data_IF_529263757157
#
_entry.id   IF_529263757157
#
_cell.length_a   1.000
_cell.length_b   1.000
_cell.length_c   1.000
_cell.angle_alpha   90.00
_cell.angle_beta   90.00
_cell.angle_gamma   90.00
#
_symmetry.space_group_name_H-M   'P 1'
#
loop_
_entity.id
_entity.type
_entity.pdbx_description
1 polymer ?
#
# COMPACT_ATOMS: atom_id res chain seq x y z
N UNK A 1 0.68 48.53 5.34
CA UNK A 1 -0.89 48.65 5.37
C UNK A 1 -0.88 47.70 3.78
N UNK A 2 -1.76 47.14 3.89
CA UNK A 2 -1.72 46.11 2.83
C UNK A 2 -3.73 46.36 2.81
N UNK A 3 -3.95 46.74 1.14
CA UNK A 3 -5.11 47.13 0.43
C UNK A 3 -5.82 45.83 -0.33
N UNK A 4 -6.37 44.52 0.43
CA UNK A 4 -7.31 44.00 -1.09
C UNK A 4 -8.14 44.51 -1.76
N UNK A 5 -7.94 44.86 -2.69
CA UNK A 5 -9.26 45.61 -3.54
C UNK A 5 -10.20 44.83 -4.66
N UNK A 6 -11.19 44.36 -4.16
CA UNK A 6 -12.20 43.65 -5.29
C UNK A 6 -13.18 44.26 -5.96
N UNK A 7 -13.71 44.03 -7.03
CA UNK A 7 -14.95 44.37 -7.60
C UNK A 7 -16.50 44.50 -7.00
N UNK A 8 -16.78 45.77 -6.23
CA UNK A 8 -18.21 45.30 -5.70
C UNK A 8 -19.24 45.36 -6.39
N UNK A 9 -20.14 45.77 -5.67
CA UNK A 9 -21.58 44.96 -6.57
C UNK A 9 -22.33 45.18 -7.73
N UNK A 10 -21.34 46.77 -7.69
CA UNK A 10 -22.23 47.74 -8.93
C UNK A 10 -20.74 47.76 -9.80
N UNK A 11 -21.07 48.01 -11.36
CA UNK A 11 -20.22 48.52 -11.81
C UNK A 11 -18.73 49.02 -11.49
N UNK A 12 -18.88 50.37 -11.17
CA UNK A 12 -18.06 51.52 -10.58
C UNK A 12 -18.20 51.22 -9.16
N UNK A 13 -17.68 50.33 -8.60
CA UNK A 13 -17.76 50.00 -6.98
C UNK A 13 -16.28 49.25 -6.66
N UNK A 14 -15.58 49.68 -5.71
CA UNK A 14 -14.59 48.85 -5.64
C UNK A 14 -14.76 48.58 -3.54
N UNK A 15 -14.68 46.83 -3.41
CA UNK A 15 -14.35 46.90 -1.88
C UNK A 15 -13.21 47.22 -1.81
N UNK A 16 -12.28 47.41 -0.25
CA UNK A 16 -11.11 47.86 -0.27
C UNK A 16 -10.83 47.08 1.31
N UNK A 17 -10.42 45.76 1.55
CA UNK A 17 -10.15 45.44 2.45
C UNK A 17 -9.17 45.73 3.33
N UNK A 18 -8.85 46.68 3.93
CA UNK A 18 -7.53 47.25 4.73
C UNK A 18 -7.24 46.30 5.97
N UNK A 19 -6.12 45.54 5.74
CA UNK A 19 -5.30 44.91 6.77
C UNK A 19 -3.70 45.77 7.07
N UNK A 20 -3.76 46.88 8.65
CA UNK A 20 -2.82 47.33 8.96
C UNK A 20 -1.23 46.91 9.35
N UNK A 21 -1.44 45.38 9.65
CA UNK A 21 -0.17 44.44 9.93
C UNK A 21 -0.23 43.78 8.16
N UNK A 22 0.66 44.20 7.82
CA UNK A 22 1.45 44.17 6.24
C UNK A 22 2.01 42.80 6.55
N UNK A 23 1.71 41.50 5.85
CA UNK A 23 2.72 40.02 5.56
C UNK A 23 3.48 40.82 4.85
N UNK A 24 5.11 40.33 5.26
CA UNK A 24 6.06 40.07 4.19
C UNK A 24 5.70 39.72 2.60
N UNK A 25 4.96 38.51 2.43
CA UNK A 25 4.80 37.88 1.67
C UNK A 25 3.71 37.79 1.21
N UNK A 26 3.01 37.52 -0.22
CA UNK A 26 1.40 36.92 -0.20
C UNK A 26 1.26 35.81 0.30
N UNK A 27 1.98 34.58 0.49
CA UNK A 27 1.70 33.63 0.67
C UNK A 27 1.49 33.33 2.20
N UNK A 28 2.01 34.35 3.23
CA UNK A 28 1.99 34.59 4.21
C UNK A 28 0.40 35.61 4.55
N UNK A 29 -0.26 35.83 3.81
CA UNK A 29 -1.41 36.46 3.95
C UNK A 29 -2.72 35.20 3.70
N UNK A 30 -3.08 34.25 4.92
CA UNK A 30 -4.11 33.48 5.04
C UNK A 30 -4.63 33.90 6.22
N UNK A 31 -5.99 33.36 6.00
CA UNK A 31 -6.83 33.60 7.23
C UNK A 31 -6.92 34.96 7.82
N UNK A 32 -6.83 35.98 7.27
CA UNK A 32 -6.88 37.61 7.95
C UNK A 32 -8.10 37.68 8.27
N UNK A 33 -8.39 38.31 9.28
CA UNK A 33 -9.92 39.66 9.15
C UNK A 33 -9.38 40.83 8.77
N UNK A 34 -9.65 41.60 8.06
CA UNK A 34 -9.60 43.18 7.65
C UNK A 34 -9.91 43.69 8.93
N UNK A 35 -9.10 44.63 8.93
CA UNK A 35 -9.47 45.80 9.93
C UNK A 35 -10.35 46.81 10.11
N UNK A 36 -10.27 47.26 8.93
CA UNK A 36 -11.43 48.02 7.84
C UNK A 36 -11.74 47.12 6.79
N UNK A 37 -13.22 48.13 6.63
CA UNK A 37 -13.52 47.96 5.22
C UNK A 37 -14.01 49.15 4.36
N UNK A 38 -13.70 49.29 3.00
CA UNK A 38 -14.03 50.70 2.55
C UNK A 38 -14.78 50.56 1.28
N UNK A 39 -15.75 51.19 1.05
CA UNK A 39 -16.42 50.95 -0.05
C UNK A 39 -16.24 51.86 -1.21
N UNK A 40 -15.22 52.03 -1.85
CA UNK A 40 -14.84 53.05 -3.31
C UNK A 40 -15.68 53.40 -4.23
N UNK A 41 -16.25 54.23 -4.41
CA UNK A 41 -17.22 54.45 -5.74
C UNK A 41 -16.57 55.30 -6.29
N UNK A 42 -16.02 55.32 -7.15
CA UNK A 42 -15.25 55.72 -9.13
C UNK A 42 -16.81 56.51 -10.08
N UNK A 43 -15.62 57.33 -10.14
CA UNK A 43 -16.80 58.30 -11.28
C UNK A 43 -15.84 58.77 -12.30
N UNK A 44 -16.22 58.69 -13.38
CA UNK A 44 -15.05 59.17 -14.20
C UNK A 44 -13.60 58.95 -14.08
N UNK A 45 -13.07 57.47 -14.08
CA UNK A 45 -12.00 56.96 -13.74
C UNK A 45 -10.94 57.60 -12.33
N UNK A 46 -12.20 58.69 -11.57
CA UNK A 46 -11.84 59.06 -10.00
C UNK A 46 -12.56 57.99 -9.10
N UNK A 47 -11.48 58.42 -8.03
CA UNK A 47 -12.64 58.44 -6.49
C UNK A 47 -13.10 58.91 -6.62
N UNK A 48 -14.54 59.03 -5.95
CA UNK A 48 -15.43 60.26 -6.26
C UNK A 48 -16.41 59.73 -4.77
N UNK A 49 -16.38 58.49 -4.22
CA UNK A 49 -16.48 58.85 -2.68
C UNK A 49 -16.43 57.44 -2.04
N UNK A 50 -16.14 57.94 -0.50
CA UNK A 50 -15.84 56.47 -0.08
C UNK A 50 -16.61 56.25 1.74
N UNK A 51 -17.02 54.99 1.63
CA UNK A 51 -17.86 54.51 2.99
C UNK A 51 -17.17 53.94 3.56
N UNK A 52 -16.90 53.65 4.80
CA UNK A 52 -16.47 52.94 5.90
C UNK A 52 -17.40 52.43 6.60
N UNK A 53 -18.31 51.19 6.18
CA UNK A 53 -19.45 50.88 6.99
C UNK A 53 -20.87 52.05 6.25
N UNK A 54 -20.85 52.75 7.20
CA UNK A 54 -22.24 53.50 6.71
C UNK A 54 -21.81 54.97 6.96
N UNK A 55 -20.28 55.16 7.40
CA UNK A 55 -19.91 56.55 7.45
C UNK A 55 -19.29 56.90 5.79
N UNK A 56 -19.51 58.43 5.57
CA UNK A 56 -19.04 58.74 4.70
C UNK A 56 -16.89 59.40 5.16
N UNK A 57 -16.29 59.24 4.54
CA UNK A 57 -14.76 59.77 4.67
C UNK A 57 -14.53 59.99 3.50
N UNK A 58 -13.34 60.87 3.86
CA UNK A 58 -12.90 61.83 2.86
C UNK A 58 -12.12 61.19 1.80
N UNK A 59 -12.14 61.20 0.39
CA UNK A 59 -11.52 60.39 -0.68
C UNK A 59 -10.04 61.19 -0.60
N UNK A 60 -10.15 62.41 -0.52
CA UNK A 60 -8.61 62.62 -0.67
C UNK A 60 -7.46 61.85 0.66
N UNK A 61 -8.11 61.70 1.58
CA UNK A 61 -7.14 61.13 2.88
C UNK A 61 -7.59 59.58 1.98
N UNK A 62 -8.23 59.03 1.76
CA UNK A 62 -8.01 57.28 1.65
C UNK A 62 -7.32 57.38 0.17
N UNK A 63 -6.88 57.99 -1.02
CA UNK A 63 -6.34 58.30 -1.98
C UNK A 63 -4.77 58.56 -1.51
N UNK A 64 -4.19 59.12 -0.34
CA UNK A 64 -3.08 59.10 0.47
C UNK A 64 -2.76 57.69 0.61
N UNK A 65 -4.21 57.02 1.74
CA UNK A 65 -3.41 55.75 2.01
C UNK A 65 -3.11 54.75 1.22
N UNK A 66 -4.28 54.76 0.01
CA UNK A 66 -4.24 53.95 -1.42
C UNK A 66 -2.73 54.04 -1.92
N UNK A 67 -2.30 55.61 -2.09
CA UNK A 67 -0.67 55.61 -2.73
C UNK A 67 0.40 54.86 -1.82
N UNK A 68 0.28 55.07 -0.22
CA UNK A 68 1.72 54.58 0.37
C UNK A 68 1.12 53.28 0.43
N UNK A 69 0.32 52.46 0.49
CA UNK A 69 -0.19 51.01 1.08
C UNK A 69 0.36 49.87 -0.64
N UNK A 70 0.55 48.68 0.43
CA UNK A 70 0.44 47.30 -0.85
C UNK A 70 -0.60 47.51 -1.14
N UNK A 71 -0.87 47.11 -2.85
CA UNK A 71 -2.22 46.95 -3.22
C UNK A 71 -2.00 45.80 -3.77
N UNK A 72 -3.07 44.66 -3.57
CA UNK A 72 -3.51 43.42 -4.52
C UNK A 72 -5.10 43.67 -4.89
N UNK A 73 -5.25 43.85 -5.81
CA UNK A 73 -6.38 43.92 -6.99
C UNK A 73 -6.55 42.60 -7.33
N UNK A 74 -8.30 41.98 -6.95
CA UNK A 74 -8.77 40.91 -6.81
C UNK A 74 -10.02 41.12 -7.92
N UNK A 75 -9.78 40.79 -9.21
CA UNK A 75 -11.02 40.13 -10.26
C UNK A 75 -11.24 42.63 -10.55
N UNK A 76 -10.45 42.99 -10.59
CA UNK A 76 -10.42 44.33 -10.74
C UNK A 76 -9.17 45.25 -11.91
N UNK A 77 -9.28 43.82 -12.74
CA UNK A 77 -8.04 44.76 -13.69
C UNK A 77 -8.17 46.06 -13.90
N UNK A 78 -9.20 46.35 -14.41
CA UNK A 78 -9.63 47.39 -15.47
C UNK A 78 -9.03 48.92 -14.21
N UNK A 79 -9.35 48.78 -13.32
CA UNK A 79 -8.59 50.00 -12.61
C UNK A 79 -7.37 49.41 -12.20
N UNK A 80 -6.67 48.99 -12.79
CA UNK A 80 -5.05 48.65 -12.42
C UNK A 80 -4.76 50.22 -12.81
N UNK A 81 -4.70 50.78 -14.03
CA UNK A 81 -4.77 51.81 -14.70
C UNK A 81 -4.68 53.29 -13.81
N UNK A 82 -5.97 53.21 -13.18
CA UNK A 82 -5.88 54.21 -11.56
C UNK A 82 -5.17 54.03 -10.58
N UNK A 83 -5.02 52.86 -10.43
CA UNK A 83 -4.05 52.47 -8.95
C UNK A 83 -2.39 52.94 -9.28
N UNK A 84 -1.75 52.51 -10.03
CA UNK A 84 -0.87 52.63 -10.79
C UNK A 84 0.20 53.25 -11.72
N UNK A 85 -0.91 54.31 -12.50
CA UNK A 85 -0.84 55.39 -12.91
C UNK A 85 -1.03 56.78 -12.27
N UNK A 86 -2.38 56.88 -12.55
CA UNK A 86 -3.06 57.95 -11.42
C UNK A 86 -2.56 58.56 -9.98
N UNK A 87 -2.62 57.24 -8.92
CA UNK A 87 -2.33 57.63 -7.82
C UNK A 87 -0.72 57.47 -7.92
N UNK A 88 0.20 56.89 -8.69
CA UNK A 88 1.52 56.51 -8.36
C UNK A 88 2.22 55.63 -7.59
N UNK A 89 1.07 54.46 -7.54
CA UNK A 89 1.45 53.54 -6.36
C UNK A 89 2.17 52.22 -7.16
N UNK A 90 3.52 51.98 -6.49
CA UNK A 90 4.17 50.87 -7.82
C UNK A 90 4.26 49.70 -6.79
N UNK A 91 3.90 49.47 -5.63
CA UNK A 91 3.05 48.10 -5.06
C UNK A 91 1.94 47.65 -5.32
N UNK A 92 1.32 47.63 -6.59
CA UNK A 92 0.43 47.30 -6.92
C UNK A 92 0.45 45.66 -7.20
N UNK A 93 0.03 44.55 -6.94
CA UNK A 93 0.01 43.22 -7.38
C UNK A 93 -0.98 42.62 -7.87
N UNK A 94 -1.17 41.56 -8.57
CA UNK A 94 -2.74 41.05 -8.92
C UNK A 94 -2.75 39.92 -8.55
N UNK A 95 -3.87 39.28 -8.20
CA UNK A 95 -4.03 37.61 -7.62
C UNK A 95 -5.67 37.63 -6.75
N UNK A 96 -5.60 35.97 -6.52
CA UNK A 96 -7.19 35.67 -6.88
C UNK A 96 -7.10 35.19 -5.34
N UNK A 97 -8.34 35.28 -4.26
CA UNK A 97 -8.77 35.25 -3.00
C UNK A 97 -9.52 34.00 -3.23
N UNK A 98 -9.59 32.82 -1.89
CA UNK A 98 -10.08 32.08 -1.43
C UNK A 98 -11.59 32.21 -1.48
N UNK A 99 -12.56 32.33 -1.76
CA UNK A 99 -13.99 32.54 -2.12
C UNK A 99 -14.34 31.68 -0.91
N UNK A 100 -14.49 30.41 -0.72
CA UNK A 100 -14.69 29.76 0.99
C UNK A 100 -14.22 31.11 2.19
N UNK A 101 -12.87 31.72 2.12
CA UNK A 101 -12.91 32.65 3.40
C UNK A 101 -13.25 34.08 3.28
N UNK A 102 -13.71 34.39 2.25
CA UNK A 102 -14.26 35.87 1.82
C UNK A 102 -15.82 35.25 2.28
N UNK A 103 -16.06 34.18 2.08
CA UNK A 103 -17.90 33.91 2.47
C UNK A 103 -17.94 33.95 4.49
N UNK A 104 -16.32 33.56 4.86
CA UNK A 104 -16.62 33.44 6.59
C UNK A 104 -15.91 34.74 6.58
N UNK A 105 -15.52 35.87 6.38
CA UNK A 105 -15.36 36.94 6.29
C UNK A 105 -13.51 37.49 6.94
N UNK A 106 -13.10 36.25 6.22
CA UNK A 106 -11.72 36.18 6.36
C UNK A 106 -10.90 36.00 4.51
N UNK A 107 -9.90 36.68 5.07
CA UNK A 107 -9.08 37.06 3.64
C UNK A 107 -7.64 36.20 3.51
N UNK A 108 -8.20 35.08 2.12
CA UNK A 108 -6.75 33.96 1.99
C UNK A 108 -5.97 34.42 0.71
N UNK A 109 -5.12 35.24 0.03
CA UNK A 109 -4.40 35.12 -1.11
C UNK A 109 -4.09 33.82 -1.88
N UNK A 110 -4.49 33.25 -2.99
CA UNK A 110 -4.42 32.27 -3.32
C UNK A 110 -3.23 32.65 -4.20
N UNK A 111 -1.96 31.86 -3.76
CA UNK A 111 -0.59 31.48 -4.62
C UNK A 111 -0.72 29.97 -5.39
N UNK A 112 0.44 29.51 -6.01
CA UNK A 112 0.95 28.40 -6.59
C UNK A 112 1.07 27.74 -5.48
N UNK A 113 1.68 27.49 -3.91
CA UNK A 113 1.74 26.87 -3.28
C UNK A 113 0.44 25.90 -2.52
N UNK A 114 -0.42 27.33 -2.31
CA UNK A 114 -1.41 27.04 -1.46
C UNK A 114 -2.90 26.45 -2.05
N UNK A 115 -2.57 27.14 -3.33
CA UNK A 115 -4.15 27.49 -4.17
C UNK A 115 -4.17 25.45 -4.65
N UNK A 116 -5.81 24.96 -4.34
CA UNK A 116 -6.09 23.78 -4.50
C UNK A 116 -7.34 23.43 -5.33
N UNK A 117 -6.93 23.33 -6.74
CA UNK A 117 -8.60 22.98 -7.81
C UNK A 117 -9.44 22.23 -6.36
N UNK A 118 -10.84 22.90 -6.61
CA UNK A 118 -11.46 21.98 -6.36
C UNK A 118 -13.48 23.13 -7.83
N UNK A 119 -13.92 22.53 -8.29
CA UNK A 119 -15.04 22.40 -9.21
C UNK A 119 -14.19 22.82 -10.17
N UNK A 120 -14.31 24.38 -10.55
CA UNK A 120 -14.08 25.25 -11.67
C UNK A 120 -13.06 26.24 -11.12
N UNK A 121 -13.21 26.33 -10.17
CA UNK A 121 -12.51 27.63 -9.30
C UNK A 121 -11.31 27.22 -8.30
N UNK A 122 -10.45 27.87 -7.57
CA UNK A 122 -9.32 27.57 -6.68
C UNK A 122 -9.56 28.12 -5.28
N UNK A 123 -9.41 27.10 -4.43
CA UNK A 123 -9.50 27.17 -2.44
C UNK A 123 -8.16 27.35 -2.01
N UNK A 124 -7.99 27.95 -0.95
CA UNK A 124 -7.21 27.45 -0.20
C UNK A 124 -7.10 26.44 0.49
N UNK A 125 -5.73 25.89 0.79
CA UNK A 125 -5.33 24.59 0.94
C UNK A 125 -6.14 24.03 2.87
N UNK A 126 -6.42 25.00 3.50
CA UNK A 126 -7.25 25.43 4.61
C UNK A 126 -8.85 24.56 4.26
N UNK A 127 -9.40 25.49 3.32
CA UNK A 127 -10.52 25.41 2.81
C UNK A 127 -10.86 24.20 2.08
N UNK A 128 -9.92 23.54 1.56
CA UNK A 128 -10.24 22.10 0.60
C UNK A 128 -10.31 21.45 1.51
N UNK A 129 -8.98 21.33 2.79
CA UNK A 129 -9.05 20.18 4.22
C UNK A 129 -10.11 20.17 5.01
N UNK A 130 -11.09 21.61 5.22
CA UNK A 130 -12.38 21.67 5.74
C UNK A 130 -13.54 21.08 5.18
N UNK A 131 -13.22 21.03 3.66
CA UNK A 131 -13.91 20.24 2.16
C UNK A 131 -14.01 18.98 2.93
N UNK A 132 -12.68 18.37 2.58
CA UNK A 132 -12.95 16.91 2.57
C UNK A 132 -12.99 16.30 3.76
N UNK A 133 -13.25 17.06 5.00
CA UNK A 133 -13.39 16.53 5.95
C UNK A 133 -14.63 16.43 5.68
N UNK A 134 -15.42 17.47 5.52
CA UNK A 134 -17.19 17.06 5.56
C UNK A 134 -17.40 15.98 4.43
N UNK A 135 -17.11 16.27 3.06
CA UNK A 135 -17.14 14.93 2.44
C UNK A 135 -17.24 13.37 2.41
N UNK A 136 -15.89 13.42 3.88
CA UNK A 136 -15.49 12.19 4.79
C UNK A 136 -16.32 11.34 5.58
N UNK A 137 -16.74 12.72 6.31
CA UNK A 137 -17.96 13.01 7.36
C UNK A 137 -19.26 12.42 6.80
N UNK A 138 -19.51 12.98 5.94
CA UNK A 138 -21.46 12.62 4.75
C UNK A 138 -21.22 11.52 4.64
N UNK A 139 -19.48 10.89 3.46
CA UNK A 139 -19.97 9.57 2.84
C UNK A 139 -19.96 8.35 4.15
N UNK A 140 -18.59 8.17 4.71
CA UNK A 140 -18.07 7.24 6.06
C UNK A 140 -18.37 7.68 6.97
N UNK A 141 -19.27 8.80 7.40
CA UNK A 141 -19.48 8.45 9.06
C UNK A 141 -18.03 8.63 9.51
N UNK A 142 -17.39 9.15 9.47
CA UNK A 142 -15.65 8.71 9.99
C UNK A 142 -14.53 9.35 9.55
N UNK A 143 -13.66 10.13 10.14
CA UNK A 143 -12.71 10.75 9.97
C UNK A 143 -11.56 9.80 9.55
N UNK A 144 -11.43 8.37 10.13
CA UNK A 144 -10.26 8.21 10.39
C UNK A 144 -9.33 7.47 8.90
N UNK A 145 -9.95 7.82 7.79
CA UNK A 145 -8.70 7.90 6.60
C UNK A 145 -8.43 9.52 6.47
N UNK A 146 -8.75 10.52 6.82
CA UNK A 146 -8.08 11.54 7.02
C UNK A 146 -6.80 12.08 6.62
N UNK A 147 -6.39 11.49 7.38
CA UNK A 147 -4.53 11.92 7.06
C UNK A 147 -3.98 11.35 5.50
N UNK A 148 -4.56 10.17 5.15
CA UNK A 148 -4.31 9.66 4.28
C UNK A 148 -4.64 10.47 2.82
N UNK A 149 -6.25 10.54 2.87
CA UNK A 149 -6.74 11.82 2.06
C UNK A 149 -6.07 13.13 1.71
N UNK A 150 -5.41 13.43 3.26
CA UNK A 150 -4.61 14.86 3.10
C UNK A 150 -3.59 14.78 2.62
N UNK A 151 -3.15 13.72 2.62
CA UNK A 151 -1.34 13.52 1.68
C UNK A 151 -1.89 13.75 -0.26
N UNK A 152 -2.91 12.66 -0.23
CA UNK A 152 -3.13 12.75 -1.58
C UNK A 152 -3.52 14.03 -1.96
N UNK A 153 -4.21 15.13 -1.10
CA UNK A 153 -4.80 16.59 -1.34
C UNK A 153 -3.48 17.29 -1.65
N UNK A 154 -2.37 17.18 -0.45
CA UNK A 154 -1.33 18.03 -1.02
C UNK A 154 -0.46 17.62 -2.36
N UNK A 155 -0.60 16.08 -2.21
CA UNK A 155 0.17 15.94 -3.91
C UNK A 155 -0.19 15.69 -5.21
N UNK A 156 -1.67 16.23 -5.24
CA UNK A 156 -2.18 16.58 -6.42
C UNK A 156 -2.79 17.50 -6.70
N UNK A 157 -2.94 18.72 -5.26
CA UNK A 157 -3.91 19.80 -5.27
C UNK A 157 -4.36 19.97 -6.10
N UNK A 158 -5.89 18.98 -6.01
CA UNK A 158 -6.88 19.00 -6.55
C UNK A 158 -7.83 18.06 -5.46
N UNK A 159 -8.96 18.50 -5.44
CA UNK A 159 -9.92 18.05 -4.04
C UNK A 159 -11.02 17.67 -4.63
N UNK A 160 -11.38 17.61 -6.21
CA UNK A 160 -12.16 16.27 -6.98
C UNK A 160 -11.66 15.16 -7.29
N UNK A 161 -10.26 15.69 -7.41
CA UNK A 161 -9.58 13.97 -7.56
C UNK A 161 -9.70 13.38 -6.57
N UNK A 162 -9.07 14.04 -5.19
CA UNK A 162 -9.17 13.09 -4.26
C UNK A 162 -10.20 12.29 -3.47
N UNK A 163 -11.18 13.38 -3.77
CA UNK A 163 -12.47 12.70 -3.79
C UNK A 163 -13.36 11.61 -4.68
N UNK A 164 -12.53 11.60 -5.72
CA UNK A 164 -12.62 10.65 -6.89
C UNK A 164 -12.55 9.00 -6.29
N UNK A 165 -11.09 9.08 -5.67
CA UNK A 165 -10.74 8.28 -4.93
C UNK A 165 -11.53 7.51 -3.93
N UNK A 166 -12.38 7.80 -3.44
CA UNK A 166 -13.36 7.79 -2.27
C UNK A 166 -15.06 7.66 -3.02
N UNK A 167 -14.69 7.36 -4.58
CA UNK A 167 -16.03 7.10 -5.08
C UNK A 167 -16.38 5.71 -5.05
N UNK A 168 -17.46 4.64 -4.72
CA UNK A 168 -17.43 3.64 -4.67
C UNK A 168 -17.48 3.36 -5.86
N UNK A 169 -17.77 3.85 -7.40
CA UNK A 169 -17.15 3.88 -8.62
C UNK A 169 -15.94 3.39 -9.15
N UNK A 170 -15.16 4.20 -8.20
CA UNK A 170 -13.89 4.26 -8.57
C UNK A 170 -13.27 3.00 -8.99
N UNK A 171 -12.16 2.75 -10.11
CA UNK A 171 -11.66 1.48 -10.26
C UNK A 171 -10.19 2.15 -10.28
N UNK A 172 -9.69 1.24 -8.95
CA UNK A 172 -8.30 1.67 -8.64
C UNK A 172 -7.25 0.84 -9.89
N UNK A 173 -7.57 0.63 -11.27
CA UNK A 173 -6.53 -0.47 -11.98
C UNK A 173 -6.92 0.52 -12.91
N UNK A 174 -7.33 1.77 -13.19
CA UNK A 174 -7.88 3.02 -14.56
C UNK A 174 -7.12 3.99 -13.76
N UNK A 175 -6.86 3.77 -12.25
CA UNK A 175 -6.09 5.18 -11.92
C UNK A 175 -4.51 4.93 -11.06
N UNK A 176 -3.80 4.85 -11.52
CA UNK A 176 -2.89 3.93 -11.18
C UNK A 176 -1.72 5.49 -10.45
N UNK A 177 -2.02 6.24 -11.07
CA UNK A 177 -1.50 7.79 -10.16
C UNK A 177 -1.74 7.95 -8.90
N UNK A 178 -2.95 7.17 -8.83
CA UNK A 178 -3.66 7.79 -7.10
C UNK A 178 -3.16 6.27 -6.19
N UNK A 179 -3.55 5.09 -6.87
CA UNK A 179 -3.21 3.66 -6.38
C UNK A 179 -1.96 3.18 -6.00
N UNK A 180 -1.38 3.45 -6.80
CA UNK A 180 0.19 2.86 -7.18
C UNK A 180 0.85 2.86 -5.84
N UNK A 181 0.85 1.98 -5.10
CA UNK A 181 2.17 2.33 -3.71
C UNK A 181 3.59 2.05 -4.29
N UNK A 182 4.03 0.99 -4.74
CA UNK A 182 5.53 0.60 -5.47
C UNK A 182 5.29 0.17 -6.94
N UNK A 183 6.29 -0.06 -7.38
CA UNK A 183 6.31 -0.94 -8.60
C UNK A 183 7.69 -1.54 -8.36
N UNK A 184 7.81 -3.06 -8.53
CA UNK A 184 9.29 -3.82 -8.25
C UNK A 184 9.48 -4.31 -9.57
N UNK A 185 10.36 -3.85 -10.52
CA UNK A 185 11.15 -4.23 -11.44
C UNK A 185 11.13 -5.68 -11.46
N UNK A 186 11.43 -6.59 -12.37
CA UNK A 186 11.66 -7.87 -12.36
C UNK A 186 12.90 -8.19 -12.30
N UNK A 187 13.86 -8.43 -11.70
CA UNK A 187 15.20 -8.95 -11.51
C UNK A 187 14.86 -10.48 -12.78
N UNK A 188 15.85 -10.29 -14.31
CA UNK A 188 16.00 -11.14 -15.25
C UNK A 188 17.17 -12.22 -14.41
N UNK A 189 16.44 -12.67 -13.88
CA UNK A 189 17.72 -13.61 -13.91
C UNK A 189 17.37 -15.42 -15.32
N UNK A 190 18.67 -15.03 -15.42
CA UNK A 190 18.75 -16.19 -16.97
C UNK A 190 19.00 -17.68 -16.19
N UNK A 191 17.84 -18.28 -15.67
CA UNK A 191 18.20 -19.53 -14.98
C UNK A 191 18.50 -20.46 -17.22
N UNK A 192 19.28 -21.46 -16.72
CA UNK A 192 18.83 -22.75 -17.98
C UNK A 192 17.36 -23.54 -17.58
N UNK A 193 16.84 -23.28 -17.93
CA UNK A 193 15.83 -24.31 -17.80
C UNK A 193 15.92 -25.55 -18.33
N UNK A 194 15.62 -26.42 -17.73
CA UNK A 194 16.12 -28.22 -17.39
C UNK A 194 15.11 -28.79 -17.79
N UNK A 195 15.44 -30.00 -18.62
CA UNK A 195 13.97 -30.52 -19.14
C UNK A 195 13.91 -31.85 -17.76
N UNK A 196 12.52 -32.10 -17.66
CA UNK A 196 12.32 -33.49 -17.00
C UNK A 196 13.55 -34.45 -17.23
N UNK A 197 13.57 -34.87 -18.21
CA UNK A 197 14.28 -36.00 -19.24
C UNK A 197 15.30 -35.72 -18.50
N UNK A 198 16.28 -34.69 -18.03
CA UNK A 198 17.78 -34.44 -18.17
C UNK A 198 18.24 -35.12 -17.01
N UNK A 199 17.00 -34.85 -16.09
CA UNK A 199 17.25 -34.88 -14.54
C UNK A 199 17.48 -36.39 -14.05
N UNK A 200 18.57 -36.65 -13.36
CA UNK A 200 18.83 -38.11 -12.48
C UNK A 200 18.35 -38.60 -11.32
N UNK A 201 16.93 -39.07 -11.87
CA UNK A 201 15.76 -39.22 -11.09
C UNK A 201 15.30 -40.58 -11.68
N UNK A 202 14.43 -41.53 -10.17
CA UNK A 202 14.20 -42.70 -10.97
C UNK A 202 13.06 -42.40 -12.30
N UNK A 203 13.30 -43.13 -13.70
CA UNK A 203 12.17 -43.12 -14.86
C UNK A 203 10.60 -43.09 -14.21
N UNK A 204 10.40 -43.58 -13.50
CA UNK A 204 8.78 -44.27 -13.11
C UNK A 204 8.58 -42.87 -12.51
N UNK A 205 9.32 -42.06 -11.78
CA UNK A 205 9.06 -40.25 -10.94
C UNK A 205 8.71 -40.04 -12.29
N UNK A 206 9.62 -39.51 -13.35
CA UNK A 206 9.60 -38.45 -14.35
C UNK A 206 8.32 -39.32 -15.35
N UNK A 207 8.12 -40.69 -15.94
CA UNK A 207 6.33 -40.48 -15.82
C UNK A 207 5.79 -39.90 -15.26
N UNK A 208 5.99 -39.88 -13.76
CA UNK A 208 4.34 -39.46 -13.06
C UNK A 208 4.45 -37.66 -13.01
N UNK A 209 5.45 -37.10 -13.47
CA UNK A 209 5.44 -35.54 -13.45
C UNK A 209 5.23 -35.38 -14.85
N UNK A 210 5.42 -36.18 -15.70
CA UNK A 210 4.69 -35.67 -16.95
C UNK A 210 2.96 -35.92 -17.18
N UNK A 211 2.85 -37.04 -16.86
CA UNK A 211 1.88 -37.03 -16.89
C UNK A 211 0.86 -36.38 -15.84
N UNK A 212 1.33 -35.32 -14.84
CA UNK A 212 0.67 -34.02 -14.21
C UNK A 212 1.40 -32.72 -15.44
N UNK A 213 1.84 -33.34 -16.09
CA UNK A 213 1.95 -31.67 -17.28
C UNK A 213 3.50 -31.20 -17.25
N UNK A 214 4.36 -31.79 -15.90
CA UNK A 214 5.50 -30.94 -15.88
C UNK A 214 6.41 -31.80 -16.65
N UNK A 215 7.02 -30.84 -18.05
CA UNK A 215 7.69 -31.53 -18.99
C UNK A 215 9.67 -30.23 -18.74
N UNK A 216 9.17 -29.10 -18.47
CA UNK A 216 10.27 -28.31 -17.86
C UNK A 216 10.42 -27.84 -16.77
N UNK A 217 11.45 -27.70 -15.75
CA UNK A 217 11.73 -26.97 -14.66
C UNK A 217 11.43 -25.28 -14.34
N UNK A 218 10.41 -24.98 -13.58
CA UNK A 218 10.46 -24.09 -13.30
C UNK A 218 11.83 -23.18 -12.78
N UNK A 219 12.39 -21.93 -12.83
CA UNK A 219 13.87 -21.21 -12.65
C UNK A 219 14.30 -21.67 -11.29
N UNK A 220 13.35 -21.41 -10.37
CA UNK A 220 14.00 -21.83 -8.81
C UNK A 220 14.27 -23.44 -8.69
N UNK A 221 13.14 -24.44 -9.41
CA UNK A 221 13.66 -25.70 -9.60
C UNK A 221 14.67 -26.03 -9.98
N UNK A 222 15.28 -25.39 -11.17
CA UNK A 222 16.52 -25.56 -11.72
C UNK A 222 17.39 -25.02 -10.87
N UNK A 223 17.52 -24.18 -10.39
CA UNK A 223 18.30 -23.27 -9.53
C UNK A 223 18.83 -23.96 -7.85
N UNK A 224 17.65 -24.44 -7.84
CA UNK A 224 17.91 -25.84 -6.47
C UNK A 224 18.61 -27.12 -7.05
N UNK A 225 18.59 -27.57 -8.26
CA UNK A 225 18.89 -28.66 -8.95
C UNK A 225 20.61 -28.37 -9.09
N UNK A 226 20.87 -27.00 -9.49
CA UNK A 226 22.29 -26.49 -9.68
C UNK A 226 22.77 -26.57 -8.28
N UNK A 227 22.71 -26.14 -7.19
CA UNK A 227 23.19 -26.14 -6.01
C UNK A 227 22.82 -27.23 -4.95
N UNK A 228 22.77 -28.46 -5.76
CA UNK A 228 23.44 -29.79 -5.51
C UNK A 228 21.69 -30.80 -4.76
N UNK A 229 20.52 -30.37 -5.09
CA UNK A 229 19.10 -31.01 -4.28
C UNK A 229 19.45 -32.12 -4.81
N UNK A 230 19.63 -32.73 -5.51
CA UNK A 230 19.77 -33.93 -5.88
C UNK A 230 21.07 -34.88 -5.64
N UNK A 231 22.02 -33.88 -5.44
CA UNK A 231 23.17 -34.20 -4.93
C UNK A 231 22.87 -34.74 -2.95
N UNK A 232 22.13 -34.54 -1.73
CA UNK A 232 21.62 -34.70 -0.61
C UNK A 232 21.89 -33.28 -0.07
N UNK A 233 22.31 -32.12 -0.76
CA UNK A 233 23.04 -30.82 -0.51
C UNK A 233 21.46 -30.36 0.72
N UNK A 234 21.80 -29.33 1.60
CA UNK A 234 20.44 -29.32 2.18
C UNK A 234 20.22 -27.83 1.54
N UNK A 235 18.65 -27.55 1.80
CA UNK A 235 18.77 -26.18 0.89
C UNK A 235 17.56 -25.52 1.59
N UNK A 236 17.89 -24.06 1.77
CA UNK A 236 16.77 -22.78 2.33
C UNK A 236 16.06 -22.43 0.72
N UNK A 237 14.76 -22.57 0.47
CA UNK A 237 14.42 -22.30 -0.94
C UNK A 237 13.69 -20.84 -0.68
N UNK A 238 13.74 -19.84 -1.15
CA UNK A 238 13.09 -18.92 -0.99
C UNK A 238 12.25 -18.22 -2.29
N UNK A 239 10.96 -17.74 -1.97
CA UNK A 239 10.53 -17.59 -3.79
C UNK A 239 9.24 -17.50 -2.85
N UNK A 240 8.30 -16.79 -4.53
CA UNK A 240 6.79 -16.14 -3.67
C UNK A 240 6.17 -17.60 -3.76
N UNK A 241 4.75 -17.33 -3.64
CA UNK A 241 4.20 -18.38 -3.59
C UNK A 241 3.59 -19.05 -4.87
N UNK A 242 3.28 -20.15 -5.28
CA UNK A 242 2.94 -20.53 -6.29
C UNK A 242 4.13 -20.72 -7.46
N UNK A 243 4.97 -20.00 -6.74
CA UNK A 243 6.35 -20.52 -7.89
C UNK A 243 6.92 -22.22 -7.81
N UNK A 244 6.10 -23.28 -7.57
CA UNK A 244 6.36 -24.60 -7.95
C UNK A 244 7.20 -25.20 -6.23
N UNK A 245 7.84 -24.42 -5.68
CA UNK A 245 8.43 -24.90 -3.79
C UNK A 245 8.28 -26.34 -3.50
N UNK A 246 6.69 -27.01 -4.40
CA UNK A 246 6.71 -28.04 -4.16
C UNK A 246 7.30 -29.26 -4.52
N UNK A 247 7.31 -29.23 -5.98
CA UNK A 247 7.79 -30.05 -6.55
C UNK A 247 9.72 -30.21 -6.13
N UNK A 248 10.30 -29.28 -5.74
CA UNK A 248 11.41 -29.36 -5.21
C UNK A 248 11.92 -29.93 -4.22
N UNK A 249 10.42 -29.88 -2.98
CA UNK A 249 10.65 -31.26 -2.23
C UNK A 249 10.26 -32.83 -2.57
N UNK A 250 9.49 -32.20 -3.63
CA UNK A 250 9.51 -33.82 -4.64
C UNK A 250 10.78 -34.49 -4.62
N UNK A 251 11.02 -33.93 -5.51
CA UNK A 251 12.39 -34.48 -6.18
C UNK A 251 13.64 -34.64 -5.37
N UNK A 252 13.41 -33.62 -4.26
CA UNK A 252 14.29 -34.56 -3.15
C UNK A 252 13.70 -35.67 -2.30
N UNK A 253 12.97 -35.76 -1.96
CA UNK A 253 12.12 -37.01 -1.42
C UNK A 253 11.57 -38.45 -2.07
N UNK A 254 11.02 -38.17 -3.24
CA UNK A 254 10.27 -38.98 -3.90
C UNK A 254 11.41 -40.06 -4.49
N UNK A 255 12.78 -39.97 -4.70
CA UNK A 255 13.78 -40.74 -5.49
C UNK A 255 13.98 -41.71 -3.65
N UNK A 256 14.72 -41.00 -2.68
CA UNK A 256 14.71 -41.66 -1.31
C UNK A 256 13.90 -42.80 -1.12
N UNK A 257 12.21 -41.92 -1.29
CA UNK A 257 11.01 -42.94 -1.39
C UNK A 257 11.35 -43.88 -1.86
N UNK A 258 11.42 -44.29 -2.91
CA UNK A 258 11.33 -45.66 -3.97
C UNK A 258 12.52 -46.58 -3.25
N UNK A 259 13.83 -45.61 -2.65
CA UNK A 259 15.00 -46.66 -2.13
C UNK A 259 14.79 -46.90 -1.23
N UNK A 260 13.54 -46.20 -0.12
CA UNK A 260 13.38 -47.09 0.97
C UNK A 260 13.91 -46.52 1.90
N UNK A 261 13.87 -45.08 1.85
CA UNK A 261 13.75 -44.18 3.03
C UNK A 261 13.25 -42.91 2.91
N UNK A 262 12.48 -42.58 4.08
CA UNK A 262 11.48 -42.10 4.52
C UNK A 262 11.34 -40.66 3.96
N UNK A 263 9.88 -40.26 3.82
CA UNK A 263 10.35 -38.52 3.32
C UNK A 263 9.37 -37.95 4.37
N UNK A 264 9.84 -36.97 5.08
CA UNK A 264 8.68 -36.14 6.09
C UNK A 264 8.69 -34.74 5.38
N UNK A 265 7.33 -34.19 5.41
CA UNK A 265 6.76 -32.80 4.73
C UNK A 265 6.21 -32.48 5.73
N UNK A 266 6.26 -31.37 6.25
CA UNK A 266 6.27 -30.95 7.79
C UNK A 266 5.50 -29.63 7.14
N UNK A 267 4.48 -29.24 7.56
CA UNK A 267 3.51 -27.75 6.93
C UNK A 267 2.73 -27.57 8.56
N UNK A 268 2.56 -25.94 8.37
CA UNK A 268 2.22 -25.39 9.60
C UNK A 268 0.79 -25.64 10.25
N UNK A 269 -0.24 -26.22 9.14
CA UNK A 269 -1.62 -26.24 9.70
C UNK A 269 -2.47 -27.93 8.90
N UNK A 270 -3.40 -27.76 9.72
CA UNK A 270 -3.79 -29.02 9.65
C UNK A 270 -3.97 -29.52 8.19
N UNK A 271 -4.84 -28.14 7.67
CA UNK A 271 -5.98 -28.15 6.05
C UNK A 271 -4.53 -28.00 5.10
N UNK A 272 -3.50 -27.93 5.30
CA UNK A 272 -2.51 -27.89 4.22
C UNK A 272 -1.56 -29.35 4.49
N UNK A 273 -2.18 -30.08 5.79
CA UNK A 273 -1.54 -31.68 6.09
C UNK A 273 -2.66 -32.19 5.33
N UNK A 274 -3.84 -32.23 5.08
CA UNK A 274 -4.40 -32.75 4.45
C UNK A 274 -4.33 -32.72 2.84
N UNK A 275 -4.67 -31.77 2.66
CA UNK A 275 -4.22 -30.99 1.06
C UNK A 275 -2.92 -32.14 0.42
N UNK A 276 -1.65 -31.98 1.42
CA UNK A 276 -1.05 -32.36 0.81
C UNK A 276 -0.68 -33.35 1.06
N UNK A 277 -1.31 -34.67 2.15
CA UNK A 277 -1.41 -35.73 2.14
C UNK A 277 -2.52 -36.26 0.92
N UNK A 278 -3.50 -35.99 0.10
CA UNK A 278 -4.59 -36.57 -0.30
C UNK A 278 -3.56 -36.28 -1.72
N UNK A 279 -2.81 -34.70 -2.18
CA UNK A 279 -1.82 -34.74 -3.20
C UNK A 279 -1.10 -35.80 -3.37
N UNK A 280 -0.30 -36.05 -2.72
CA UNK A 280 0.78 -37.44 -2.43
C UNK A 280 0.02 -38.52 -2.74
N UNK A 281 -0.85 -38.86 -1.87
CA UNK A 281 -1.24 -40.17 -2.09
C UNK A 281 -2.03 -40.12 -3.37
N UNK A 282 -2.54 -39.63 -4.21
CA UNK A 282 -2.68 -39.26 -5.34
C UNK A 282 -1.86 -39.73 -6.50
N UNK A 283 -0.45 -38.78 -6.45
CA UNK A 283 0.22 -39.16 -7.42
C UNK A 283 1.01 -40.24 -7.35
N UNK A 284 1.32 -40.90 -5.87
CA UNK A 284 2.69 -41.39 -5.44
C UNK A 284 2.32 -43.03 -5.04
N UNK A 285 1.00 -43.12 -4.55
CA UNK A 285 0.70 -44.76 -4.46
C UNK A 285 0.76 -45.39 -5.52
N UNK A 286 0.79 -44.93 -6.68
CA UNK A 286 0.28 -45.88 -8.06
C UNK A 286 2.61 -46.49 -8.28
N UNK A 287 3.23 -45.34 -7.61
CA UNK A 287 4.71 -45.71 -7.80
C UNK A 287 4.80 -46.97 -6.42
N UNK A 288 3.76 -47.33 -5.93
CA UNK A 288 3.97 -48.39 -4.81
C UNK A 288 4.41 -47.92 -2.76
N UNK A 289 4.41 -46.14 -3.28
CA UNK A 289 4.93 -45.98 -2.15
C UNK A 289 3.50 -45.32 -1.35
N UNK A 290 3.44 -45.39 0.05
CA UNK A 290 2.81 -45.56 1.00
C UNK A 290 3.07 -44.09 1.64
N UNK A 291 1.74 -43.48 1.95
CA UNK A 291 1.57 -42.23 2.49
C UNK A 291 0.83 -42.26 3.85
N UNK A 292 1.20 -41.51 4.44
CA UNK A 292 0.27 -41.44 5.62
C UNK A 292 0.45 -39.82 6.32
N UNK A 293 -0.57 -39.32 7.07
CA UNK A 293 -0.59 -37.86 8.03
C UNK A 293 -0.54 -38.68 9.12
N UNK A 294 -0.13 -37.39 9.60
CA UNK A 294 0.14 -37.22 11.38
C UNK A 294 0.14 -36.17 11.62
N UNK A 295 -1.07 -35.40 12.39
CA UNK A 295 -1.44 -33.93 12.14
C UNK A 295 -1.98 -34.04 13.77
N UNK A 296 -1.16 -32.50 14.59
CA UNK A 296 -2.04 -32.79 15.91
C UNK A 296 -3.62 -32.84 16.15
N UNK A 297 -4.00 -33.33 17.32
CA UNK A 297 -5.46 -33.54 17.66
C UNK A 297 -5.98 -32.47 17.70
N UNK A 298 -6.60 -32.25 16.95
CA UNK A 298 -7.49 -30.51 16.86
C UNK A 298 -8.79 -31.12 18.77
N UNK A 299 -8.14 -30.36 19.32
CA UNK A 299 -9.70 -30.11 20.08
C UNK A 299 -11.19 -30.43 19.48
N UNK A 300 -11.34 -29.62 18.29
CA UNK A 300 -12.30 -29.32 17.66
C UNK A 300 -12.94 -30.62 16.54
N UNK A 301 -13.86 -31.14 17.53
CA UNK A 301 -14.44 -31.79 16.78
C UNK A 301 -16.17 -30.80 15.72
N UNK A 302 -15.51 -30.67 14.87
CA UNK A 302 -16.43 -29.42 13.58
C UNK A 302 -17.17 -31.05 13.25
N UNK A 303 -18.56 -31.23 12.78
CA UNK A 303 -18.98 -32.40 12.48
C UNK A 303 -19.30 -32.95 10.67
N UNK A 304 -18.26 -31.81 10.28
CA UNK A 304 -18.58 -31.75 8.37
C UNK A 304 -17.39 -32.04 7.74
N UNK A 305 -16.03 -31.61 8.67
CA UNK A 305 -15.14 -32.00 7.62
C UNK A 305 -14.24 -33.49 8.20
N UNK A 306 -13.91 -33.81 6.47
CA UNK A 306 -13.38 -35.58 6.58
C UNK A 306 -11.70 -35.34 6.66
N UNK A 307 -11.83 -34.67 8.09
CA UNK A 307 -10.64 -34.83 8.39
C UNK A 307 -9.82 -35.93 8.90
N UNK A 308 -8.87 -36.48 7.15
CA UNK A 308 -8.29 -37.71 7.92
C UNK A 308 -7.57 -38.14 8.63
N UNK A 309 -7.68 -38.84 9.36
CA UNK A 309 -7.61 -39.30 11.24
C UNK A 309 -6.37 -40.06 11.06
N UNK A 310 -5.21 -39.69 11.30
CA UNK A 310 -3.83 -39.97 11.79
C UNK A 310 -3.58 -41.29 11.03
N UNK A 311 -3.04 -41.58 10.20
CA UNK A 311 -2.96 -43.31 9.28
C UNK A 311 -1.82 -44.04 10.13
N UNK A 312 -0.69 -43.40 10.59
CA UNK A 312 0.41 -44.14 10.98
C UNK A 312 1.68 -43.28 10.63
N UNK A 313 2.81 -44.20 11.36
CA UNK A 313 4.36 -43.89 10.82
C UNK A 313 5.02 -45.03 9.64
N UNK A 314 4.39 -46.05 9.45
CA UNK A 314 4.82 -46.92 8.58
C UNK A 314 4.26 -46.76 7.13
N UNK A 315 4.67 -45.28 6.45
CA UNK A 315 4.57 -45.15 5.13
C UNK A 315 5.56 -44.51 4.98
N UNK A 316 6.05 -44.23 3.49
CA UNK A 316 7.58 -44.02 2.35
C UNK A 316 7.20 -42.51 2.45
N UNK A 317 5.98 -41.85 2.68
CA UNK A 317 5.76 -40.72 2.80
C UNK A 317 5.13 -39.91 4.14
N UNK A 318 5.32 -39.34 5.11
CA UNK A 318 4.58 -38.80 6.40
C UNK A 318 4.35 -37.39 5.88
N UNK A 319 3.36 -36.98 5.81
CA UNK A 319 2.98 -35.52 5.95
C UNK A 319 2.72 -35.25 7.30
N UNK A 320 2.87 -34.35 8.29
CA UNK A 320 2.60 -33.94 9.42
C UNK A 320 2.46 -32.34 9.80
N UNK A 321 1.79 -31.83 10.75
CA UNK A 321 2.52 -30.43 11.29
C UNK A 321 3.41 -30.33 12.54
N UNK A 322 3.81 -29.28 12.12
CA UNK A 322 5.16 -29.38 13.07
C UNK A 322 4.66 -29.92 14.46
N UNK A 323 3.35 -29.64 15.12
CA UNK A 323 3.13 -30.32 16.39
C UNK A 323 2.87 -31.72 16.26
N UNK A 324 2.35 -32.06 15.44
CA UNK A 324 1.81 -33.76 15.64
C UNK A 324 3.36 -34.17 15.42
N UNK A 325 4.05 -33.83 14.36
CA UNK A 325 6.03 -34.60 14.75
C UNK A 325 6.91 -34.49 15.99
N UNK A 326 6.29 -33.11 16.58
CA UNK A 326 7.11 -32.80 17.93
C UNK A 326 6.64 -33.75 18.31
N UNK A 327 5.06 -33.86 18.63
CA UNK A 327 4.46 -34.66 19.54
C UNK A 327 5.17 -35.99 19.71
N UNK A 328 4.97 -36.70 18.32
CA UNK A 328 5.42 -37.59 18.57
C UNK A 328 7.14 -38.24 18.64
N UNK A 329 7.60 -37.50 17.99
CA UNK A 329 9.09 -37.52 18.21
C UNK A 329 9.38 -37.08 20.31
N UNK A 330 8.48 -36.41 21.10
CA UNK A 330 8.94 -36.45 22.18
C UNK A 330 8.22 -37.25 23.16
N UNK A 331 7.36 -38.18 22.56
CA UNK A 331 6.63 -39.34 22.80
C UNK A 331 7.67 -40.84 22.21
N UNK A 332 8.90 -40.66 22.20
CA UNK A 332 9.53 -41.73 21.77
C UNK A 332 9.87 -42.63 20.53
N UNK A 333 8.42 -42.03 19.48
CA UNK A 333 8.14 -43.14 18.51
C UNK A 333 9.65 -42.59 17.63
N UNK A 334 10.35 -43.39 17.14
CA UNK A 334 10.87 -43.68 15.68
C UNK A 334 10.24 -43.82 15.10
N UNK A 335 10.57 -42.81 13.56
CA UNK A 335 10.09 -42.33 12.11
C UNK A 335 10.66 -43.89 11.65
N UNK A 336 11.59 -44.36 11.54
CA UNK A 336 12.18 -45.18 10.72
C UNK A 336 13.83 -44.26 10.60
N UNK A 337 14.40 -45.35 9.10
CA UNK A 337 15.29 -44.39 8.20
C UNK A 337 14.85 -43.15 7.34
N UNK A 338 14.93 -41.69 7.94
CA UNK A 338 14.54 -40.81 7.40
C UNK A 338 15.34 -40.07 6.61
N UNK A 339 15.35 -39.77 5.65
CA UNK A 339 16.35 -39.79 4.00
C UNK A 339 15.95 -38.45 3.59
N UNK A 340 14.92 -37.77 3.42
CA UNK A 340 14.70 -36.25 3.37
C UNK A 340 13.39 -35.50 4.32
N UNK A 341 13.80 -34.32 5.04
CA UNK A 341 12.76 -33.49 5.98
C UNK A 341 12.85 -32.18 4.87
N UNK A 342 11.32 -31.77 4.56
CA UNK A 342 10.81 -30.61 4.01
C UNK A 342 10.57 -29.88 5.13
N UNK A 343 10.30 -28.53 5.26
CA UNK A 343 9.79 -27.91 6.20
C UNK A 343 9.04 -26.75 5.51
N UNK A 344 7.88 -26.84 5.33
CA UNK A 344 7.22 -25.78 4.12
C UNK A 344 6.85 -24.62 5.28
N UNK A 345 6.58 -23.74 4.61
CA UNK A 345 6.55 -22.45 5.77
C UNK A 345 7.60 -22.34 6.43
N UNK A 346 9.05 -21.78 6.15
CA UNK A 346 9.99 -22.06 7.28
C UNK A 346 10.32 -20.83 7.71
N UNK A 347 9.80 -19.95 7.05
CA UNK A 347 9.54 -18.19 7.75
C UNK A 347 9.26 -18.28 9.07
N UNK A 348 7.72 -19.39 8.99
CA UNK A 348 7.27 -19.38 10.17
C UNK A 348 7.97 -19.40 11.52
N UNK A 349 9.29 -19.78 11.62
CA UNK A 349 10.41 -19.73 12.44
C UNK A 349 10.35 -18.05 13.45
N UNK A 350 9.85 -16.71 12.19
CA UNK A 350 10.03 -15.93 12.98
C UNK A 350 8.85 -15.24 13.92
N UNK A 351 7.50 -16.34 13.81
CA UNK A 351 6.54 -16.52 14.89
C UNK A 351 6.66 -16.18 15.88
N UNK A 352 6.18 -15.45 17.08
CA UNK A 352 6.23 -14.87 18.28
C UNK A 352 5.84 -15.74 19.29
N UNK A 353 4.76 -16.73 18.82
CA UNK A 353 3.99 -18.10 19.51
C UNK A 353 5.15 -19.61 19.32
N UNK A 354 4.95 -19.67 17.83
CA UNK A 354 5.62 -21.26 17.33
C UNK A 354 6.84 -21.01 16.40
N UNK A 355 7.40 -19.97 16.74
CA UNK A 355 8.68 -19.78 15.90
C UNK A 355 9.97 -20.97 16.85
N UNK A 356 9.43 -20.60 18.14
CA UNK A 356 10.42 -21.21 19.23
C UNK A 356 10.07 -22.90 19.23
N UNK A 357 9.00 -23.02 18.56
CA UNK A 357 8.64 -24.49 18.94
C UNK A 357 9.14 -25.15 17.49
N UNK A 358 9.02 -24.40 16.32
CA UNK A 358 9.45 -25.00 15.02
C UNK A 358 11.11 -25.08 15.15
N UNK A 359 11.62 -24.14 15.33
CA UNK A 359 13.18 -24.32 15.94
C UNK A 359 13.91 -25.56 16.57
N UNK A 360 13.28 -25.48 17.48
CA UNK A 360 13.16 -27.28 18.60
C UNK A 360 12.80 -28.39 18.23
N UNK A 361 11.85 -27.93 17.08
CA UNK A 361 11.57 -29.42 15.98
C UNK A 361 12.94 -29.76 15.57
N UNK A 362 13.02 -28.25 14.68
CA UNK A 362 14.44 -28.67 13.69
C UNK A 362 15.35 -29.54 14.27
N UNK A 363 15.72 -28.43 15.45
CA UNK A 363 17.23 -28.84 16.18
C UNK A 363 16.92 -30.48 16.77
N UNK A 364 15.70 -30.75 17.04
CA UNK A 364 15.58 -32.11 17.47
C UNK A 364 15.62 -33.23 16.32
N UNK A 365 15.17 -33.02 15.11
CA UNK A 365 15.17 -34.06 13.83
C UNK A 365 16.67 -33.95 13.38
N UNK A 366 17.37 -32.68 13.12
CA UNK A 366 18.70 -32.83 12.76
C UNK A 366 19.29 -33.64 13.75
N UNK A 367 19.28 -33.99 15.09
CA UNK A 367 20.15 -34.44 16.39
C UNK A 367 19.43 -35.87 15.72
N UNK A 368 17.91 -36.55 15.77
CA UNK A 368 17.67 -37.71 15.33
C UNK A 368 17.87 -38.50 13.75
N UNK A 369 18.04 -37.41 12.97
CA UNK A 369 18.53 -38.00 11.67
C UNK A 369 19.48 -36.87 10.82
N UNK A 370 21.26 -37.32 11.64
CA UNK A 370 21.70 -36.79 10.99
C UNK A 370 22.05 -36.28 9.70
N UNK A 371 21.77 -37.58 9.22
CA UNK A 371 21.79 -37.75 7.63
C UNK A 371 21.11 -37.27 6.52
N UNK A 372 19.97 -37.06 7.19
CA UNK A 372 18.70 -36.72 6.23
C UNK A 372 18.79 -34.74 5.74
N UNK A 373 18.46 -35.22 4.48
CA UNK A 373 18.67 -34.17 3.41
C UNK A 373 17.45 -33.09 4.56
N UNK A 374 17.69 -32.13 4.86
CA UNK A 374 16.51 -31.27 5.03
C UNK A 374 16.64 -29.38 4.05
N UNK A 375 15.25 -29.94 3.74
CA UNK A 375 14.18 -28.59 3.04
C UNK A 375 13.77 -27.79 3.73
N UNK A 376 14.05 -26.43 3.61
CA UNK A 376 13.21 -25.43 4.28
C UNK A 376 12.53 -24.20 2.66
N UNK A 377 11.53 -24.53 2.99
CA UNK A 377 10.62 -23.77 1.66
C UNK A 377 10.30 -22.58 2.54
N UNK A 378 10.54 -20.96 1.93
CA UNK A 378 10.25 -19.72 2.78
C UNK A 378 9.55 -19.10 1.25
#
# INVERSE_FOLDING_TARGET
MLFVIRRGRKRNELEAYCIENEPEKLSKIQNLKADRIYRLIMMDNRLFKVLEGSQYRNPKEIEKLLRQARIVLVDADEWEGYFRVRLQNKRVEKSHLCRFCLLNGRITILTEGNRIRFHSEYICERCAEEELKNELRYRFRSLGMFDQAKKLLQRFKDLDKVLMAFDPRFDPTKSPEITKWDELKPKKIKVKKLSIDELEIPEEFKEVLKEEGVRELLPVQSLAIQHGLLKGDNLLIVSATASGKTLIAELAGIPKALNGEKMLFLVPLVALANQKYEDFRRRYSKLGLRVAIRVGMSRIKTRDELVVVDTGIDADIIVGTYEGIDYLLRAGKKIGKVGTVVIDEIHMIDDEERGARLDGLIARLRKLYPKAQFIGLS
#
